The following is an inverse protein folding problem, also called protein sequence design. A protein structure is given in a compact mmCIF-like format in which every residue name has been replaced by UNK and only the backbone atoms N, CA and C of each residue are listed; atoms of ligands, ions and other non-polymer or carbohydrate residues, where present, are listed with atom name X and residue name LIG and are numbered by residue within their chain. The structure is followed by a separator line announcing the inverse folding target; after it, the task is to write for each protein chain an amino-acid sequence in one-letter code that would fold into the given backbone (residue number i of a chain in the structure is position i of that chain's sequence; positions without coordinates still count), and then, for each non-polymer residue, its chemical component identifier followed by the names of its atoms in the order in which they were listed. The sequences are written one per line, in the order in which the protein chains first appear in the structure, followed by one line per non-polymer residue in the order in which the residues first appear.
data_IF_484805596088
#
_entry.id   IF_484805596088
#
_cell.length_a   1.000
_cell.length_b   1.000
_cell.length_c   1.000
_cell.angle_alpha   90.00
_cell.angle_beta   90.00
_cell.angle_gamma   90.00
#
_symmetry.space_group_name_H-M   'P 1'
#
loop_
_entity.id
_entity.type
_entity.pdbx_description
1 polymer ?
#
# COMPACT_ATOMS: atom_id res chain seq x y z
N UNK A 1 24.51 12.25 -13.74
CA UNK A 1 23.70 11.28 -14.11
C UNK A 1 23.94 10.75 -15.60
N UNK A 2 24.12 9.67 -16.14
CA UNK A 2 24.08 9.05 -17.72
C UNK A 2 22.77 8.30 -18.04
N UNK A 3 22.07 8.20 -18.42
CA UNK A 3 20.86 7.45 -19.06
C UNK A 3 21.19 7.14 -20.13
N UNK A 4 20.88 5.67 -20.62
CA UNK A 4 21.26 4.44 -21.69
C UNK A 4 20.11 3.73 -21.21
N UNK A 5 19.84 3.56 -22.60
CA UNK A 5 18.28 2.48 -23.19
C UNK A 5 19.13 1.73 -24.17
N UNK A 6 19.28 0.39 -23.71
CA UNK A 6 19.32 -0.90 -24.77
C UNK A 6 18.25 -1.34 -25.06
N UNK A 7 17.72 -1.94 -26.60
CA UNK A 7 16.23 -2.46 -27.27
C UNK A 7 17.43 -4.02 -27.64
N UNK A 8 16.90 -4.52 -26.59
CA UNK A 8 16.74 -6.13 -27.29
C UNK A 8 15.67 -7.33 -27.72
N UNK A 9 15.83 -7.55 -29.11
CA UNK A 9 14.54 -8.20 -29.99
C UNK A 9 13.99 -9.45 -29.52
N UNK A 10 15.27 -9.67 -28.27
CA UNK A 10 15.38 -11.42 -27.95
C UNK A 10 14.61 -11.47 -26.72
N UNK A 11 14.20 -10.42 -26.14
CA UNK A 11 13.23 -10.49 -24.93
C UNK A 11 12.08 -10.68 -25.17
N UNK A 12 12.01 -11.95 -24.56
CA UNK A 12 9.93 -12.42 -24.11
C UNK A 12 9.13 -11.41 -23.08
N UNK A 13 9.93 -10.68 -22.41
CA UNK A 13 9.46 -9.44 -21.44
C UNK A 13 10.20 -8.65 -21.06
N UNK A 14 9.61 -7.29 -20.71
CA UNK A 14 10.09 -6.28 -20.40
C UNK A 14 11.33 -6.65 -19.32
N UNK A 15 12.58 -6.24 -19.34
CA UNK A 15 13.60 -6.28 -18.39
C UNK A 15 14.04 -4.93 -17.82
N UNK A 16 14.02 -4.38 -16.79
CA UNK A 16 14.33 -3.05 -16.41
C UNK A 16 15.60 -3.25 -15.39
N UNK A 17 16.81 -2.93 -15.74
CA UNK A 17 18.35 -2.94 -14.77
C UNK A 17 18.58 -1.27 -14.09
N UNK A 18 19.10 -1.40 -12.88
CA UNK A 18 19.48 -0.24 -12.37
C UNK A 18 20.98 -0.70 -11.81
N UNK A 19 21.80 -0.29 -12.55
CA UNK A 19 22.95 0.21 -12.17
C UNK A 19 23.47 1.48 -11.52
N UNK A 20 24.04 1.16 -10.27
CA UNK A 20 24.68 2.54 -9.45
C UNK A 20 25.99 1.94 -8.38
N UNK A 21 26.50 2.84 -8.28
CA UNK A 21 27.34 2.20 -7.20
C UNK A 21 27.42 1.97 -6.29
N UNK A 22 26.53 2.03 -5.70
CA UNK A 22 25.81 2.12 -4.11
C UNK A 22 23.84 1.82 -3.93
N UNK A 23 23.52 1.65 -3.19
CA UNK A 23 21.74 1.54 -3.39
C UNK A 23 21.62 2.49 -2.34
N UNK A 24 21.44 4.02 -2.74
CA UNK A 24 20.80 5.09 -2.09
C UNK A 24 19.54 5.99 -1.95
N UNK A 25 19.83 6.88 -1.60
CA UNK A 25 18.18 7.68 -1.55
C UNK A 25 17.60 7.65 -2.49
N UNK A 26 18.29 8.17 -3.66
CA UNK A 26 17.95 8.44 -5.12
C UNK A 26 17.71 6.97 -6.15
N UNK A 27 18.66 6.07 -5.85
CA UNK A 27 18.61 4.69 -6.13
C UNK A 27 16.68 4.13 -5.87
N UNK A 28 16.84 4.07 -4.39
CA UNK A 28 15.54 3.91 -3.93
C UNK A 28 14.21 4.46 -4.30
N UNK A 29 14.47 5.71 -5.17
CA UNK A 29 13.05 6.42 -5.28
C UNK A 29 12.87 5.62 -6.85
N UNK A 30 13.99 6.03 -7.53
CA UNK A 30 14.14 5.28 -9.26
C UNK A 30 13.18 3.68 -9.10
N UNK A 31 13.61 2.82 -8.39
CA UNK A 31 13.39 1.40 -8.04
C UNK A 31 11.55 1.47 -7.74
N UNK A 32 11.27 2.35 -7.25
CA UNK A 32 9.79 2.59 -6.33
C UNK A 32 8.72 3.30 -7.44
N UNK A 33 9.38 4.27 -8.20
CA UNK A 33 8.92 4.47 -9.47
C UNK A 33 8.52 3.96 -10.54
N UNK A 34 9.66 2.82 -10.79
CA UNK A 34 9.15 2.06 -11.88
C UNK A 34 8.86 1.29 -11.36
N UNK A 35 9.24 0.05 -10.47
CA UNK A 35 8.05 -0.65 -10.23
C UNK A 35 6.71 -0.26 -9.71
N UNK A 36 6.01 0.94 -9.46
CA UNK A 36 5.25 1.40 -9.80
C UNK A 36 4.09 1.80 -10.95
N UNK A 37 5.24 1.95 -11.97
CA UNK A 37 4.69 2.27 -13.01
C UNK A 37 4.64 0.53 -13.99
N UNK A 38 5.34 -0.21 -13.76
CA UNK A 38 5.68 -1.78 -14.63
C UNK A 38 4.30 -2.41 -13.23
N UNK A 39 3.75 -2.16 -12.41
CA UNK A 39 2.83 -2.42 -11.67
C UNK A 39 1.78 -1.43 -12.40
N UNK A 40 1.34 -1.90 -13.48
CA UNK A 40 -0.07 -2.15 -13.54
C UNK A 40 -0.58 -2.94 -12.90
N UNK A 41 -1.23 -2.14 -11.32
CA UNK A 41 -1.91 -3.00 -10.23
C UNK A 41 -3.18 -3.67 -11.49
N UNK A 42 -3.23 -4.61 -11.40
CA UNK A 42 -4.01 -5.69 -12.02
C UNK A 42 -5.12 -5.07 -10.94
N UNK A 43 -5.95 -4.48 -11.84
CA UNK A 43 -7.12 -3.45 -11.02
C UNK A 43 -7.98 -4.27 -10.00
N UNK A 44 -7.53 -4.02 -8.86
CA UNK A 44 -8.36 -5.00 -7.89
C UNK A 44 -9.99 -4.53 -8.34
N UNK A 45 -10.65 -5.60 -8.31
CA UNK A 45 -11.78 -6.01 -8.54
C UNK A 45 -12.25 -6.13 -7.00
N UNK A 46 -13.34 -5.46 -6.49
CA UNK A 46 -14.11 -5.01 -5.07
C UNK A 46 -15.51 -5.26 -5.07
N UNK A 47 -16.10 -5.94 -4.48
CA UNK A 47 -17.24 -6.87 -4.29
C UNK A 47 -18.20 -6.19 -3.27
N UNK A 48 -19.63 -5.76 -3.52
CA UNK A 48 -20.66 -5.66 -2.61
C UNK A 48 -21.77 -6.26 -2.87
N UNK A 49 -22.32 -7.24 -1.97
CA UNK A 49 -23.40 -7.83 -2.80
C UNK A 49 -23.40 -8.48 -3.65
N UNK A 50 -23.84 -8.21 -4.66
CA UNK A 50 -23.90 -9.16 -6.29
C UNK A 50 -23.09 -8.47 -6.82
N UNK A 51 -22.30 -7.38 -6.91
CA UNK A 51 -21.97 -6.54 -7.56
C UNK A 51 -20.27 -6.11 -7.87
N UNK A 52 -19.81 -6.42 -8.69
CA UNK A 52 -18.23 -5.60 -8.88
C UNK A 52 -18.12 -3.89 -9.03
N UNK A 53 -16.94 -3.60 -8.12
CA UNK A 53 -16.69 -2.19 -8.31
C UNK A 53 -15.14 -2.11 -8.30
N UNK A 54 -15.02 -1.30 -9.51
CA UNK A 54 -13.55 -0.67 -9.53
C UNK A 54 -13.10 0.46 -9.04
N UNK A 55 -12.00 0.62 -8.09
CA UNK A 55 -11.67 1.34 -7.42
C UNK A 55 -10.88 1.89 -7.68
N UNK A 56 -10.75 3.24 -7.38
CA UNK A 56 -8.95 4.29 -7.06
C UNK A 56 -8.63 3.67 -5.70
N UNK A 57 -7.50 3.69 -5.79
CA UNK A 57 -6.72 3.30 -4.01
C UNK A 57 -6.73 4.05 -3.55
N UNK A 58 -6.24 5.39 -4.08
CA UNK A 58 -6.34 6.34 -3.36
C UNK A 58 -7.71 6.73 -2.83
N UNK A 59 -8.97 6.43 -2.83
CA UNK A 59 -10.04 6.30 -1.93
C UNK A 59 -10.05 5.34 -1.06
N UNK A 60 -9.44 4.15 -0.82
CA UNK A 60 -9.31 3.15 -0.14
C UNK A 60 -8.31 3.53 1.31
N UNK A 61 -8.76 3.51 2.68
CA UNK A 61 -8.43 4.18 3.83
C UNK A 61 -7.34 2.92 4.19
N UNK A 62 -7.98 1.74 4.36
CA UNK A 62 -7.39 0.60 4.73
C UNK A 62 -8.01 -0.90 3.88
N UNK A 63 -7.33 -1.68 4.21
CA UNK A 63 -7.90 -2.39 4.07
C UNK A 63 -7.58 -3.65 5.64
N UNK A 64 -8.70 -4.83 5.73
CA UNK A 64 -8.56 -5.25 7.43
C UNK A 64 -9.46 -6.79 6.90
N UNK A 65 -8.81 -7.81 7.34
CA UNK A 65 -8.96 -9.44 7.93
C UNK A 65 -10.48 -9.06 8.21
N UNK A 66 -11.82 -9.77 8.30
CA UNK A 66 -12.74 -9.63 9.17
C UNK A 66 -13.52 -11.44 8.53
N UNK A 67 -14.06 -11.95 9.34
CA UNK A 67 -14.68 -13.48 9.19
C UNK A 67 -13.88 -14.18 8.34
N UNK A 68 -12.44 -13.81 8.17
CA UNK A 68 -11.39 -14.64 7.33
C UNK A 68 -11.76 -14.18 5.82
N UNK A 69 -12.71 -13.30 5.43
CA UNK A 69 -12.71 -12.10 4.24
C UNK A 69 -11.53 -11.21 4.23
N UNK A 70 -11.09 -10.27 3.03
CA UNK A 70 -10.37 -9.12 2.83
C UNK A 70 -11.82 -7.72 2.63
N UNK A 71 -11.43 -7.57 3.33
CA UNK A 71 -12.33 -5.82 2.84
C UNK A 71 -11.44 -4.63 2.89
N UNK A 72 -12.17 -4.07 1.55
CA UNK A 72 -11.59 -2.70 1.75
C UNK A 72 -12.21 -1.53 2.13
N UNK A 73 -11.72 -0.85 2.81
CA UNK A 73 -12.84 0.39 3.66
C UNK A 73 -12.37 1.62 2.89
N UNK A 74 -13.28 2.21 2.31
CA UNK A 74 -13.33 4.05 1.83
C UNK A 74 -14.23 4.42 3.14
N UNK A 75 -14.38 5.96 2.83
CA UNK A 75 -14.87 6.65 3.58
C UNK A 75 -16.63 6.33 3.73
N UNK A 76 -17.16 6.02 2.50
CA UNK A 76 -18.40 5.66 2.86
C UNK A 76 -19.01 4.42 2.90
N UNK A 77 -18.36 3.42 2.68
CA UNK A 77 -18.17 1.81 2.26
C UNK A 77 -17.59 1.02 2.23
N UNK A 78 -17.58 -0.24 2.38
CA UNK A 78 -16.83 -1.51 2.68
C UNK A 78 -17.29 -2.34 1.46
N UNK A 79 -15.94 -3.00 0.93
CA UNK A 79 -16.28 -3.88 -0.53
C UNK A 79 -15.41 -5.06 0.14
N UNK A 80 -15.87 -6.40 -0.18
CA UNK A 80 -14.75 -7.66 -0.09
C UNK A 80 -13.81 -7.38 -1.06
N UNK A 81 -12.72 -8.51 -0.92
CA UNK A 81 -11.66 -8.73 -1.98
C UNK A 81 -11.38 -10.30 -1.85
N UNK A 82 -11.20 -10.80 -3.05
CA UNK A 82 -10.69 -12.00 -3.06
C UNK A 82 -9.91 -12.58 -2.77
N UNK A 83 -8.34 -11.28 -2.64
CA UNK A 83 -7.19 -11.62 -2.45
C UNK A 83 -6.56 -11.54 -1.05
N UNK A 84 -5.99 -12.32 -0.64
CA UNK A 84 -5.33 -12.38 1.07
C UNK A 84 -4.96 -11.22 1.28
N UNK A 85 -4.88 -10.85 2.34
CA UNK A 85 -3.92 -9.93 2.89
C UNK A 85 -2.15 -9.71 2.98
N UNK A 86 -1.91 -11.21 2.69
CA UNK A 86 -0.35 -11.17 2.46
C UNK A 86 0.01 -11.14 0.98
N UNK A 87 -1.02 -11.19 0.01
CA UNK A 87 -0.86 -11.01 -1.80
C UNK A 87 -1.08 -9.15 -2.00
N UNK A 88 -2.73 -8.81 -1.02
CA UNK A 88 -2.33 -7.10 -0.98
C UNK A 88 -1.16 -6.42 -0.23
N UNK A 89 -0.05 -7.35 0.27
CA UNK A 89 1.33 -6.56 0.93
C UNK A 89 2.26 -6.65 -0.36
N UNK A 90 1.95 -7.41 -0.89
CA UNK A 90 3.16 -7.89 -2.34
C UNK A 90 2.73 -6.62 -3.24
N UNK A 91 1.59 -6.25 -3.69
CA UNK A 91 0.86 -5.79 -4.67
C UNK A 91 0.64 -4.00 -4.65
N UNK A 92 0.61 -3.82 -3.30
CA UNK A 92 0.22 -2.74 -2.72
C UNK A 92 1.46 -1.86 -1.71
N UNK A 93 2.15 -1.45 -2.73
CA UNK A 93 3.78 -1.21 -2.55
C UNK A 93 3.61 0.62 -2.54
N UNK A 94 4.59 1.14 -1.98
CA UNK A 94 4.26 2.52 -1.79
C UNK A 94 3.76 3.77 -0.47
N UNK A 95 2.49 3.63 -1.22
CA UNK A 95 1.28 4.28 -0.60
C UNK A 95 0.72 3.43 0.95
N UNK A 96 0.76 2.27 0.71
CA UNK A 96 0.44 0.96 1.55
C UNK A 96 1.46 0.60 2.41
N UNK A 97 0.87 0.35 3.70
CA UNK A 97 1.55 -0.01 4.68
C UNK A 97 0.95 -1.19 5.74
N UNK A 98 1.35 -2.30 5.61
CA UNK A 98 0.77 -3.12 6.61
C UNK A 98 1.03 -2.63 8.44
N UNK A 99 -0.07 -2.93 9.06
CA UNK A 99 0.34 -2.46 10.47
C UNK A 99 -0.30 -3.40 11.43
N UNK A 100 -0.47 -4.07 11.40
CA UNK A 100 -1.17 -5.71 12.02
C UNK A 100 -0.84 -6.63 10.97
N UNK A 101 -1.47 -7.92 12.18
CA UNK A 101 -1.13 -9.44 11.16
C UNK A 101 -2.42 -9.22 10.20
N UNK A 102 -3.61 -8.38 10.78
CA UNK A 102 -5.15 -8.06 10.04
C UNK A 102 -5.40 -7.04 9.27
N UNK A 103 -4.35 -6.12 8.64
CA UNK A 103 -4.68 -4.50 8.43
C UNK A 103 -3.49 -4.17 7.60
N UNK A 104 -3.76 -3.66 6.50
CA UNK A 104 -2.93 -2.63 5.81
C UNK A 104 -3.49 -1.48 5.67
N UNK A 105 -2.37 -0.17 5.78
CA UNK A 105 -3.44 1.16 5.72
C UNK A 105 -2.98 1.82 4.46
N UNK A 106 -3.85 2.57 4.03
CA UNK A 106 -2.84 3.70 3.28
C UNK A 106 -2.76 5.22 3.78
N UNK A 107 -1.33 5.03 3.80
CA UNK A 107 -0.27 5.88 4.66
C UNK A 107 -1.07 7.59 3.77
N UNK A 108 -1.28 7.66 2.71
CA UNK A 108 -1.82 9.08 2.10
C UNK A 108 -3.18 9.62 2.70
N UNK A 109 -4.01 8.62 3.61
CA UNK A 109 -5.44 8.95 4.06
C UNK A 109 -5.41 9.00 5.85
N UNK A 110 -4.05 9.00 6.27
CA UNK A 110 -3.89 9.56 7.73
C UNK A 110 -4.04 10.34 8.05
N UNK A 111 -5.19 10.81 8.99
CA UNK A 111 -5.05 11.94 9.98
C UNK A 111 -4.49 11.97 10.59
N UNK A 112 -4.31 11.06 11.50
CA UNK A 112 -3.71 11.36 12.97
C UNK A 112 -3.17 9.84 13.13
N UNK A 113 -2.38 10.15 14.38
CA UNK A 113 -1.72 9.06 14.96
C UNK A 113 -2.41 8.85 16.52
N UNK A 114 -3.02 8.23 17.21
CA UNK A 114 -2.74 8.75 18.83
C UNK A 114 -2.39 7.56 19.86
N UNK A 115 -1.56 7.80 20.35
CA UNK A 115 -0.56 6.92 20.96
C UNK A 115 -1.61 6.47 22.57
N UNK A 116 -1.94 5.75 23.38
CA UNK A 116 -2.57 5.52 24.44
C UNK A 116 -1.35 4.50 25.15
N UNK A 117 -1.71 4.12 26.43
CA UNK A 117 -0.49 3.31 27.25
C UNK A 117 -0.32 1.57 26.65
N UNK A 118 -1.70 1.37 25.82
CA UNK A 118 -1.84 -0.17 25.97
C UNK A 118 -1.49 -0.20 23.90
N UNK A 119 -1.72 0.86 23.59
CA UNK A 119 -2.32 0.82 21.89
C UNK A 119 -2.46 1.96 21.21
N UNK A 120 -2.07 1.40 19.97
CA UNK A 120 -1.85 2.97 19.20
C UNK A 120 -3.08 3.33 18.33
N UNK A 121 -3.86 4.20 17.94
CA UNK A 121 -4.70 4.02 16.71
C UNK A 121 -4.27 5.66 15.84
N UNK A 122 -4.70 4.71 14.46
CA UNK A 122 -4.74 5.17 13.35
C UNK A 122 -6.14 5.75 13.13
N UNK A 123 -6.30 7.34 12.93
CA UNK A 123 -7.50 7.91 12.26
C UNK A 123 -7.56 8.34 10.83
N UNK A 124 -8.34 8.12 9.91
CA UNK A 124 -8.20 8.83 8.43
C UNK A 124 -9.29 9.49 8.36
N UNK A 125 -8.72 10.78 6.93
CA UNK A 125 -9.26 12.02 6.56
C UNK A 125 -10.52 11.44 6.10
N UNK A 126 -11.80 12.25 6.78
CA UNK A 126 -13.46 12.49 6.40
C UNK A 126 -13.99 11.02 6.44
N UNK A 127 -13.31 9.96 7.84
CA UNK A 127 -13.73 9.07 8.23
C UNK A 127 -13.44 9.07 9.64
N UNK A 128 -15.15 8.66 10.39
CA UNK A 128 -15.05 8.23 11.52
C UNK A 128 -14.22 6.75 11.88
N UNK A 129 -13.87 6.12 10.87
CA UNK A 129 -13.44 4.94 10.86
C UNK A 129 -11.60 4.55 11.39
N UNK A 130 -11.27 4.28 12.41
CA UNK A 130 -10.31 3.35 12.88
C UNK A 130 -9.55 2.17 13.03
N UNK A 131 -8.33 1.90 13.23
CA UNK A 131 -7.25 0.72 12.79
C UNK A 131 -6.59 0.86 14.08
N UNK A 132 -5.92 -0.34 15.03
CA UNK A 132 -5.30 -0.75 16.09
C UNK A 132 -3.89 -0.74 15.65
N UNK A 133 -2.78 -0.06 16.05
CA UNK A 133 -1.28 -0.56 15.13
C UNK A 133 -0.74 -1.68 16.01
N UNK A 134 -0.37 -2.73 15.88
CA UNK A 134 0.71 -3.85 16.62
C UNK A 134 1.99 -3.24 17.12
N UNK A 135 2.25 -3.75 18.54
CA UNK A 135 3.48 -3.35 18.42
C UNK A 135 4.46 -3.76 17.46
N UNK A 136 4.77 -4.26 16.88
CA UNK A 136 6.26 -4.79 15.71
C UNK A 136 5.51 -3.89 14.50
N UNK A 137 4.69 -2.92 14.51
CA UNK A 137 4.80 -2.17 12.80
C UNK A 137 4.53 -0.93 13.32
N UNK A 138 4.70 -0.26 14.64
CA UNK A 138 4.47 0.97 15.37
C UNK A 138 5.88 2.04 14.58
N UNK A 139 6.77 1.62 15.12
CA UNK A 139 7.92 2.12 15.28
C UNK A 139 8.15 2.06 13.42
N UNK A 140 8.23 1.35 12.38
CA UNK A 140 8.49 1.38 11.28
C UNK A 140 7.35 2.25 10.84
N UNK A 141 5.86 2.55 11.49
CA UNK A 141 5.01 3.30 10.96
C UNK A 141 5.13 4.64 10.75
N UNK A 142 5.69 5.08 12.39
CA UNK A 142 6.02 6.54 12.49
C UNK A 142 7.15 6.86 11.69
N UNK A 143 8.31 6.14 11.69
CA UNK A 143 8.88 6.62 10.25
C UNK A 143 9.04 6.54 8.96
N UNK A 144 7.58 6.01 8.34
CA UNK A 144 7.11 6.00 7.13
C UNK A 144 6.68 7.66 7.09
N UNK A 145 5.62 7.86 8.25
CA UNK A 145 4.82 8.90 8.44
C UNK A 145 5.59 10.47 8.36
N UNK A 146 6.59 10.47 8.95
CA UNK A 146 7.51 11.61 9.59
C UNK A 146 8.74 11.83 8.47
N UNK A 147 9.13 10.61 7.34
CA UNK A 147 9.72 11.13 5.76
C UNK A 147 8.68 11.76 4.72
N UNK A 148 7.60 11.93 5.07
CA UNK A 148 6.50 12.96 4.44
C UNK A 148 6.19 14.06 5.03
N UNK A 149 6.29 14.66 5.94
CA UNK A 149 6.76 16.42 5.93
C UNK A 149 8.17 16.50 5.61
#
# INVERSE_FOLDING_TARGET
MKVRVEIDDSLTDKEIVIKAPKYDAEVAQLYDAISRQSAKVQSLVFYKGDSEYYLSLDDVLFFETVDRQVHAHTVANEYAIHHRLYELEMMLTGQFMRISKSAIINLGNVFSLTRSVSSVVVKFKNSSKQVYVSRRYYKPLKDRLERRG
#
